data_IF_139839227480
#
_entry.id   IF_139839227480
#
_cell.length_a   1.000
_cell.length_b   1.000
_cell.length_c   1.000
_cell.angle_alpha   90.00
_cell.angle_beta   90.00
_cell.angle_gamma   90.00
#
_symmetry.space_group_name_H-M   'P 1'
#
loop_
_entity.id
_entity.type
_entity.pdbx_description
1 polymer ?
#
# COMPACT_ATOMS: atom_id res chain seq x y z
N UNK A 1 -7.28 -24.75 -0.76
CA UNK A 1 -7.57 -23.52 -1.82
C UNK A 1 -6.92 -23.48 -2.73
N UNK A 2 -7.56 -23.50 -4.07
CA UNK A 2 -6.95 -24.01 -5.61
C UNK A 2 -6.93 -22.03 -6.54
N UNK A 3 -5.18 -21.81 -6.11
CA UNK A 3 -5.47 -20.60 -7.06
C UNK A 3 -6.32 -21.24 -8.87
N UNK A 4 -6.97 -20.49 -9.22
CA UNK A 4 -7.86 -20.36 -10.27
C UNK A 4 -7.51 -19.89 -11.27
N UNK A 5 -7.06 -19.18 -11.02
CA UNK A 5 -6.74 -17.50 -12.47
C UNK A 5 -5.37 -16.69 -11.83
N UNK A 6 -4.73 -16.19 -12.40
CA UNK A 6 -3.55 -15.39 -12.56
C UNK A 6 -3.70 -14.73 -12.91
N UNK A 7 -3.96 -13.02 -13.27
CA UNK A 7 -3.97 -11.99 -14.12
C UNK A 7 -2.81 -10.53 -13.63
N UNK A 8 -2.07 -10.42 -14.86
CA UNK A 8 -0.90 -9.62 -15.11
C UNK A 8 -1.72 -8.80 -15.62
N UNK A 9 -1.19 -7.05 -15.18
CA UNK A 9 -1.23 -5.68 -15.08
C UNK A 9 -0.10 -5.14 -15.37
N UNK A 10 0.08 -5.24 -16.54
CA UNK A 10 1.17 -4.03 -17.40
C UNK A 10 1.67 -2.58 -17.63
N UNK A 11 2.63 -1.88 -17.78
CA UNK A 11 2.04 -0.54 -18.06
C UNK A 11 3.28 0.32 -17.74
N UNK A 12 3.82 1.26 -18.55
CA UNK A 12 5.16 2.64 -17.88
C UNK A 12 4.71 3.59 -17.01
N UNK A 13 5.15 3.81 -16.14
CA UNK A 13 4.76 4.49 -15.49
C UNK A 13 6.10 6.16 -16.16
N UNK A 14 5.52 7.70 -16.70
CA UNK A 14 6.25 8.14 -17.25
C UNK A 14 6.07 9.51 -16.50
N UNK A 15 7.49 9.24 -15.69
CA UNK A 15 7.85 10.82 -14.98
C UNK A 15 7.37 11.82 -15.87
N UNK A 16 6.35 12.95 -14.83
CA UNK A 16 6.42 14.49 -15.51
C UNK A 16 6.68 15.24 -14.65
N UNK A 17 7.53 15.40 -13.47
CA UNK A 17 8.21 16.11 -13.17
C UNK A 17 9.64 15.07 -12.57
N UNK A 18 10.41 15.49 -11.45
CA UNK A 18 10.91 15.20 -10.77
C UNK A 18 10.52 14.39 -9.82
N UNK A 19 10.98 13.28 -9.49
CA UNK A 19 10.29 11.94 -8.55
C UNK A 19 11.34 11.89 -7.72
N UNK A 20 11.55 12.30 -6.21
CA UNK A 20 12.47 11.42 -4.85
C UNK A 20 11.28 10.55 -4.13
N UNK A 21 11.93 9.20 -4.17
CA UNK A 21 11.66 8.48 -3.10
C UNK A 21 13.05 7.99 -2.10
N UNK A 22 13.20 8.11 -1.16
CA UNK A 22 13.96 8.22 0.09
C UNK A 22 14.69 6.54 0.08
N UNK A 23 16.14 6.21 -0.36
CA UNK A 23 16.85 5.26 0.04
C UNK A 23 16.09 5.46 2.37
N UNK A 24 16.12 4.26 2.64
CA UNK A 24 16.06 3.89 4.11
C UNK A 24 17.33 4.26 4.27
N UNK A 25 17.89 4.42 6.10
CA UNK A 25 18.98 4.40 6.68
C UNK A 25 20.13 3.39 6.27
N UNK A 26 20.40 2.27 5.44
CA UNK A 26 20.90 1.19 5.03
C UNK A 26 22.91 1.53 5.21
N UNK A 27 23.12 2.89 4.82
CA UNK A 27 24.00 3.18 4.76
C UNK A 27 23.99 4.51 5.36
N UNK A 28 24.64 4.49 6.45
CA UNK A 28 25.75 6.26 6.64
C UNK A 28 26.38 6.27 5.68
N UNK A 29 27.17 6.55 4.85
CA UNK A 29 27.96 6.84 3.57
C UNK A 29 28.81 8.19 4.43
N UNK A 30 30.20 8.16 5.09
CA UNK A 30 30.78 9.57 5.57
C UNK A 30 31.63 9.94 4.32
N UNK A 31 30.51 11.22 4.24
CA UNK A 31 30.95 12.50 3.37
C UNK A 31 29.87 12.66 2.36
N UNK A 32 29.13 11.23 2.47
CA UNK A 32 27.92 11.14 1.45
C UNK A 32 26.76 12.51 1.11
N UNK A 33 26.13 12.56 -0.27
CA UNK A 33 24.91 13.95 0.01
C UNK A 33 23.97 13.78 0.74
N UNK A 34 23.30 14.44 1.39
CA UNK A 34 22.15 14.85 1.83
C UNK A 34 21.26 14.07 1.17
N UNK A 35 19.88 13.82 1.03
CA UNK A 35 19.00 13.40 0.69
C UNK A 35 19.18 12.36 -0.83
N UNK A 36 19.65 11.30 -0.81
CA UNK A 36 19.21 10.24 -1.87
C UNK A 36 18.23 9.27 -2.10
N UNK A 37 18.19 9.44 -3.06
CA UNK A 37 16.95 8.49 -3.95
C UNK A 37 17.33 7.09 -3.79
N UNK A 38 15.75 6.09 -3.98
CA UNK A 38 16.19 4.72 -4.11
C UNK A 38 17.20 4.15 -5.27
N UNK A 39 17.69 3.43 -5.11
CA UNK A 39 18.44 2.66 -6.37
C UNK A 39 18.70 1.47 -6.06
N UNK A 40 18.92 0.62 -7.20
CA UNK A 40 18.59 -0.89 -7.54
C UNK A 40 20.35 -1.14 -7.15
N UNK A 41 20.16 -2.44 -6.15
CA UNK A 41 21.60 -2.53 -5.40
C UNK A 41 22.73 -2.67 -6.91
N UNK A 42 22.39 -3.48 -7.67
CA UNK A 42 22.99 -4.00 -8.62
C UNK A 42 23.37 -2.78 -10.04
N UNK A 43 22.47 -2.39 -10.39
CA UNK A 43 22.63 -1.22 -11.26
C UNK A 43 22.71 -0.17 -11.33
N UNK A 44 22.46 0.34 -10.03
CA UNK A 44 23.06 2.01 -8.97
C UNK A 44 21.67 2.76 -9.94
N UNK A 45 20.90 2.25 -10.54
CA UNK A 45 19.65 2.85 -11.15
C UNK A 45 18.71 3.44 -10.37
N UNK A 46 17.90 4.35 -10.07
CA UNK A 46 16.84 4.88 -10.02
C UNK A 46 15.33 3.52 -9.73
N UNK A 47 15.11 3.18 -8.64
CA UNK A 47 13.52 2.75 -9.15
C UNK A 47 12.49 2.71 -7.91
N UNK A 48 11.04 2.55 -8.59
CA UNK A 48 10.05 2.95 -7.78
C UNK A 48 9.54 1.56 -6.92
N UNK A 49 10.10 1.39 -5.47
CA UNK A 49 9.88 0.50 -4.97
C UNK A 49 7.73 -0.10 -5.03
N UNK A 50 7.86 -1.19 -5.37
CA UNK A 50 6.54 -1.74 -4.91
C UNK A 50 5.60 -1.82 -3.65
N UNK A 51 6.67 -1.65 -2.51
CA UNK A 51 5.70 -0.93 -1.25
C UNK A 51 5.11 0.38 -1.36
N UNK A 52 6.11 1.31 -2.02
CA UNK A 52 5.41 2.99 -2.30
C UNK A 52 4.69 3.15 -2.78
N UNK A 53 4.43 1.53 -3.91
CA UNK A 53 3.10 2.13 -4.99
C UNK A 53 2.22 1.96 -4.47
N UNK A 54 2.34 0.42 -3.48
CA UNK A 54 0.98 -0.12 -2.69
C UNK A 54 0.73 0.74 -1.69
N UNK A 55 1.40 1.37 -1.00
CA UNK A 55 1.00 2.46 0.24
C UNK A 55 0.60 3.58 -0.76
N UNK A 56 0.92 4.37 -1.26
CA UNK A 56 0.04 5.24 -2.10
C UNK A 56 -1.23 5.32 -2.86
N UNK A 57 -0.86 4.20 -3.63
CA UNK A 57 -2.64 3.60 -4.01
C UNK A 57 -3.52 3.09 -2.71
N UNK A 58 -2.95 2.22 -1.91
CA UNK A 58 -3.97 1.98 -0.81
C UNK A 58 -4.29 3.28 0.37
N UNK A 59 -3.71 4.39 0.56
CA UNK A 59 -3.44 5.21 1.09
C UNK A 59 -5.21 6.46 0.11
N UNK A 60 -4.62 6.34 -1.06
CA UNK A 60 -5.97 7.19 -1.72
C UNK A 60 -6.95 6.44 -1.58
N UNK A 61 -7.12 5.63 -1.66
CA UNK A 61 -8.22 4.39 -2.02
C UNK A 61 -8.60 4.85 -0.43
N UNK A 62 -8.48 4.34 0.39
CA UNK A 62 -8.77 4.85 1.79
C UNK A 62 -9.14 5.77 2.65
N UNK A 63 -8.79 7.02 1.71
CA UNK A 63 -9.31 8.05 1.86
C UNK A 63 -10.77 8.71 1.30
N UNK A 64 -10.56 8.10 -0.02
CA UNK A 64 -12.05 7.90 -1.03
C UNK A 64 -12.98 7.70 -0.11
N UNK A 65 -12.83 7.24 1.03
CA UNK A 65 -13.85 6.21 1.46
C UNK A 65 -14.57 7.44 2.72
N UNK A 66 -13.67 8.03 3.01
CA UNK A 66 -14.02 9.11 4.13
C UNK A 66 -13.99 7.99 5.62
N UNK A 67 -13.51 7.18 5.43
CA UNK A 67 -13.02 6.46 6.72
C UNK A 67 -11.77 7.16 7.40
N UNK A 68 -10.96 7.45 6.85
CA UNK A 68 -10.02 7.66 7.47
C UNK A 68 -9.89 8.66 9.10
N UNK A 69 -10.79 9.13 9.20
CA UNK A 69 -11.57 10.16 10.19
C UNK A 69 -12.15 9.17 11.80
N UNK A 70 -12.25 8.14 11.04
CA UNK A 70 -12.42 7.16 12.08
C UNK A 70 -11.21 6.07 12.22
N UNK A 71 -10.23 5.67 11.37
CA UNK A 71 -8.90 5.19 11.64
C UNK A 71 -7.95 5.54 12.17
N UNK A 72 -8.46 7.19 12.57
CA UNK A 72 -7.43 8.46 13.21
C UNK A 72 -5.79 8.37 12.46
N UNK A 73 -6.16 8.34 11.04
CA UNK A 73 -4.80 8.31 10.44
C UNK A 73 -3.80 6.97 10.74
N UNK A 74 -4.41 5.60 10.60
CA UNK A 74 -4.22 4.65 10.89
C UNK A 74 -4.53 3.58 9.53
N UNK A 75 -3.90 2.59 9.02
CA UNK A 75 -4.59 1.96 8.36
C UNK A 75 -5.68 1.72 8.34
N UNK A 76 -6.90 1.01 7.34
CA UNK A 76 -7.79 0.27 7.24
C UNK A 76 -7.67 -0.54 8.12
N UNK A 77 -8.92 -0.36 9.44
CA UNK A 77 -9.35 -2.16 9.59
C UNK A 77 -10.28 -2.46 9.68
N UNK A 78 -10.70 -3.98 9.54
CA UNK A 78 -11.95 -4.47 10.07
C UNK A 78 -13.33 -4.00 10.40
N UNK A 79 -12.87 -3.71 11.62
CA UNK A 79 -13.26 -3.34 12.72
C UNK A 79 -13.76 -1.55 12.75
N UNK A 80 -13.43 -0.85 11.93
CA UNK A 80 -13.72 0.40 11.29
C UNK A 80 -14.53 0.14 9.91
N UNK A 81 -14.30 -0.38 9.09
CA UNK A 81 -15.06 -0.47 7.98
C UNK A 81 -16.15 -1.51 8.51
N UNK A 82 -16.60 -2.24 9.46
CA UNK A 82 -17.67 -3.38 9.73
C UNK A 82 -18.73 -1.71 10.56
N UNK A 83 -18.44 -1.07 11.30
CA UNK A 83 -19.28 -0.38 12.10
C UNK A 83 -19.53 0.96 10.82
N UNK A 84 -19.15 1.08 9.22
CA UNK A 84 -19.36 2.08 8.22
C UNK A 84 -20.55 1.92 8.22
N UNK A 85 -21.13 3.09 7.00
CA UNK A 85 -22.39 2.84 6.33
C UNK A 85 -22.25 2.83 5.36
N UNK A 86 -22.79 2.01 4.41
CA UNK A 86 -23.32 2.18 2.95
C UNK A 86 -22.91 3.44 2.12
N UNK A 87 -22.18 3.53 1.10
CA UNK A 87 -20.96 2.89 0.53
C UNK A 87 -20.42 2.34 1.02
N UNK A 88 -19.44 3.36 2.17
CA UNK A 88 -18.18 3.12 2.94
C UNK A 88 -17.42 1.59 3.03
N UNK A 89 -18.69 1.23 3.18
CA UNK A 89 -18.59 -0.73 4.08
C UNK A 89 -18.03 -1.07 3.05
N UNK A 90 -18.99 -1.39 1.78
CA UNK A 90 -18.88 -1.88 0.29
C UNK A 90 -17.31 -1.53 0.10
N UNK A 91 -16.62 -0.50 -0.09
CA UNK A 91 -15.47 0.04 -0.73
C UNK A 91 -14.38 -0.17 0.19
N UNK A 92 -14.28 -0.32 1.80
CA UNK A 92 -13.83 -0.58 2.67
C UNK A 92 -13.16 -1.99 2.62
N UNK A 93 -14.37 -3.31 2.48
CA UNK A 93 -13.92 -4.17 1.93
C UNK A 93 -13.40 -4.64 0.84
N UNK A 94 -13.72 -4.15 0.27
CA UNK A 94 -12.60 -4.03 -1.41
C UNK A 94 -11.26 -3.99 -1.28
N UNK A 95 -11.24 -2.88 -0.58
CA UNK A 95 -9.84 -2.38 -0.55
C UNK A 95 -8.75 -3.55 0.37
N UNK A 96 -9.75 -4.02 1.84
CA UNK A 96 -9.01 -5.26 2.89
C UNK A 96 -9.06 -6.27 1.90
N UNK A 97 -9.70 -6.79 1.00
CA UNK A 97 -9.57 -7.54 0.11
C UNK A 97 -8.40 -7.69 -0.79
N UNK A 98 -8.09 -6.68 -1.51
CA UNK A 98 -6.50 -6.19 -2.17
C UNK A 98 -5.38 -6.29 -1.55
N UNK A 99 -5.47 -5.29 -0.70
CA UNK A 99 -4.27 -5.17 0.24
C UNK A 99 -3.92 -5.90 1.59
N UNK A 100 -4.78 -6.35 2.13
CA UNK A 100 -4.73 -7.42 3.62
C UNK A 100 -4.66 -6.45 4.60
N UNK A 101 -5.64 -7.64 5.44
CA UNK A 101 -4.86 -6.79 7.06
C UNK A 101 -4.34 -6.95 7.84
N UNK A 102 -3.47 -6.02 8.58
CA UNK A 102 -2.75 -6.56 9.54
C UNK A 102 -2.58 -7.50 10.48
N UNK A 103 -2.91 -8.81 9.80
CA UNK A 103 -2.53 -10.05 10.89
C UNK A 103 -2.99 -10.00 12.02
N UNK A 104 -3.94 -9.60 13.08
CA UNK A 104 -4.17 -9.61 14.20
C UNK A 104 -5.28 -10.26 14.51
N UNK A 105 -6.86 -10.58 13.57
CA UNK A 105 -7.98 -11.36 13.74
C UNK A 105 -8.42 -12.37 12.83
N UNK A 106 -8.75 -13.62 13.71
CA UNK A 106 -8.71 -15.09 13.43
C UNK A 106 -10.22 -15.02 12.20
N UNK A 107 -11.14 -13.80 12.77
CA UNK A 107 -12.50 -13.54 12.71
C UNK A 107 -12.59 -12.52 11.00
N UNK A 108 -11.15 -12.10 10.69
CA UNK A 108 -11.24 -11.28 9.80
C UNK A 108 -11.46 -11.89 8.35
N UNK A 109 -10.32 -13.12 8.89
CA UNK A 109 -9.64 -14.02 7.73
C UNK A 109 -11.32 -14.89 6.85
N UNK A 110 -12.16 -15.36 7.85
CA UNK A 110 -13.40 -15.57 7.01
C UNK A 110 -14.08 -14.85 6.10
N UNK A 111 -14.01 -13.55 6.91
CA UNK A 111 -15.02 -12.65 5.78
C UNK A 111 -14.33 -12.06 4.45
N UNK A 112 -13.06 -11.87 4.65
CA UNK A 112 -12.14 -11.59 3.24
C UNK A 112 -11.43 -12.06 3.01
N UNK A 113 -11.51 -13.62 3.58
CA UNK A 113 -10.82 -14.98 2.95
C UNK A 113 -9.01 -14.81 2.98
N UNK A 114 -8.26 -15.86 2.38
CA UNK A 114 -7.38 -15.61 2.25
C UNK A 114 -6.84 -14.28 1.62
N UNK A 115 -5.75 -13.36 1.82
CA UNK A 115 -5.47 -11.85 1.32
C UNK A 115 -3.72 -12.45 1.69
#
# INVERSE_FOLDING_TARGET
MQLIDMRQIKGKILLKSGLHIGAGDTEMKIGGTDNTVIKHPHTLEPFIPGSSLKGKIRSLLELRTGLMGKSEGRPLSYKVVNEADEPAKTEGLKILKLFGTSGTDKEEAKVLGPT
#
